data_IF_084929533433
#
_entry.id   IF_084929533433
#
_cell.length_a   1.000
_cell.length_b   1.000
_cell.length_c   1.000
_cell.angle_alpha   90.00
_cell.angle_beta   90.00
_cell.angle_gamma   90.00
#
_symmetry.space_group_name_H-M   'P 1'
#
loop_
_entity.id
_entity.type
_entity.pdbx_description
1 polymer ?
#
# COMPACT_ATOMS: atom_id res chain seq x y z
N UNK A 1 -17.31 16.02 20.69
CA UNK A 1 -15.70 15.55 20.21
C UNK A 1 -16.46 14.56 19.10
N UNK A 2 -15.32 15.29 17.41
CA UNK A 2 -15.68 14.65 16.42
C UNK A 2 -15.53 13.03 16.80
N UNK A 3 -16.23 12.02 16.16
CA UNK A 3 -15.97 10.89 16.26
C UNK A 3 -15.16 10.03 15.52
N UNK A 4 -14.16 9.86 15.37
CA UNK A 4 -12.86 9.29 14.69
C UNK A 4 -12.81 8.55 13.95
N UNK A 5 -13.73 8.80 12.99
CA UNK A 5 -14.05 7.68 11.96
C UNK A 5 -12.41 6.49 11.77
N UNK A 6 -13.40 5.54 12.34
CA UNK A 6 -12.82 4.49 12.55
C UNK A 6 -11.67 3.56 11.09
N UNK A 7 -10.77 3.65 10.54
CA UNK A 7 -10.19 3.32 9.37
C UNK A 7 -10.64 1.75 9.47
N UNK A 8 -11.38 1.47 8.29
CA UNK A 8 -11.64 0.09 8.32
C UNK A 8 -11.53 -0.45 6.44
N UNK A 9 -10.71 -1.21 6.37
CA UNK A 9 -10.70 -2.28 5.35
C UNK A 9 -10.77 -3.41 5.63
N UNK A 10 -11.77 -3.78 5.61
CA UNK A 10 -12.82 -4.86 6.08
C UNK A 10 -13.14 -5.62 4.85
N UNK A 11 -13.28 -4.40 3.32
CA UNK A 11 -13.96 -5.11 2.25
C UNK A 11 -12.43 -4.98 1.35
N UNK A 12 -11.74 -4.72 1.61
CA UNK A 12 -10.58 -5.02 0.98
C UNK A 12 -9.49 -6.16 1.08
N UNK A 13 -9.65 -6.19 2.72
CA UNK A 13 -9.11 -7.35 3.26
C UNK A 13 -10.08 -8.75 2.53
N UNK A 14 -11.07 -8.58 2.96
CA UNK A 14 -12.24 -10.09 2.43
C UNK A 14 -11.66 -10.25 0.78
N UNK A 15 -11.32 -8.86 -0.08
CA UNK A 15 -11.30 -9.04 -1.37
C UNK A 15 -9.72 -9.65 -1.58
N UNK A 16 -8.70 -9.42 -0.75
CA UNK A 16 -7.11 -10.06 -0.87
C UNK A 16 -7.17 -11.69 -0.16
N UNK A 17 -8.03 -11.16 0.67
CA UNK A 17 -8.18 -13.17 1.29
C UNK A 17 -8.84 -13.88 0.37
N UNK A 18 -9.61 -14.03 -0.27
CA UNK A 18 -9.95 -14.67 -2.07
C UNK A 18 -8.91 -14.44 -2.62
N UNK A 19 -7.88 -13.33 -2.90
CA UNK A 19 -6.98 -13.37 -4.04
C UNK A 19 -5.90 -14.07 -3.70
N UNK A 20 -5.86 -14.50 -1.79
CA UNK A 20 -4.76 -14.98 -1.55
C UNK A 20 -5.51 -16.72 -1.58
N UNK A 21 -6.65 -16.85 -2.08
CA UNK A 21 -6.89 -18.65 -2.26
C UNK A 21 -7.93 -18.53 -0.89
N UNK A 22 -8.54 -17.80 -0.21
CA UNK A 22 -10.16 -18.05 0.75
C UNK A 22 -11.15 -18.23 0.11
N UNK A 23 -12.36 -18.28 0.48
CA UNK A 23 -13.50 -18.07 -0.12
C UNK A 23 -13.73 -17.10 -0.47
N UNK A 24 -14.98 -16.85 -1.83
CA UNK A 24 -15.50 -15.83 -2.64
C UNK A 24 -16.02 -15.02 -0.81
N UNK A 25 -16.53 -15.10 -0.19
CA UNK A 25 -17.29 -14.65 1.12
C UNK A 25 -16.46 -15.18 2.28
N UNK A 26 -15.79 -14.70 2.49
CA UNK A 26 -14.94 -15.48 4.16
C UNK A 26 -15.62 -14.99 4.82
N UNK A 27 -15.14 -15.52 6.09
CA UNK A 27 -15.96 -15.21 7.50
C UNK A 27 -15.59 -14.14 8.08
N UNK A 28 -16.58 -13.62 8.59
CA UNK A 28 -16.32 -12.52 8.77
C UNK A 28 -15.57 -12.30 10.57
N UNK A 29 -15.14 -13.18 10.94
CA UNK A 29 -14.53 -13.58 12.03
C UNK A 29 -13.00 -13.20 11.69
N UNK A 30 -13.03 -13.82 11.22
CA UNK A 30 -11.45 -14.46 10.02
C UNK A 30 -10.85 -13.07 9.74
N UNK A 31 -12.04 -11.99 8.79
CA UNK A 31 -11.98 -11.36 8.37
C UNK A 31 -11.13 -9.77 9.25
N UNK A 32 -11.80 -9.78 10.56
CA UNK A 32 -11.41 -9.30 10.82
C UNK A 32 -10.01 -9.09 12.00
N UNK A 33 -10.13 -10.44 11.89
CA UNK A 33 -8.99 -10.79 12.88
C UNK A 33 -7.62 -10.53 11.60
N UNK A 34 -7.80 -10.46 10.54
CA UNK A 34 -6.29 -10.23 9.36
C UNK A 34 -6.65 -9.16 9.37
N UNK A 35 -7.72 -8.30 9.35
CA UNK A 35 -7.65 -6.74 9.07
C UNK A 35 -7.01 -6.11 10.66
N UNK A 36 -7.19 -6.39 11.70
CA UNK A 36 -6.56 -5.79 13.10
C UNK A 36 -5.27 -6.12 13.03
N UNK A 37 -4.92 -7.40 12.61
CA UNK A 37 -3.44 -7.46 12.72
C UNK A 37 -2.66 -7.10 11.01
N UNK A 38 -3.33 -6.94 9.96
CA UNK A 38 -2.74 -5.88 9.20
C UNK A 38 -2.32 -4.57 9.97
N UNK A 39 -3.16 -3.63 10.22
CA UNK A 39 -3.52 -2.32 10.56
C UNK A 39 -2.22 -2.59 11.43
N UNK A 40 -2.26 -3.54 12.82
CA UNK A 40 -1.22 -3.51 13.62
C UNK A 40 0.34 -3.68 13.01
N UNK A 41 0.23 -4.56 12.16
CA UNK A 41 1.57 -4.58 11.83
C UNK A 41 1.80 -3.08 10.83
N UNK A 42 0.91 -2.47 9.84
CA UNK A 42 1.46 -1.32 8.79
C UNK A 42 1.98 -0.44 10.30
N UNK A 43 1.29 -0.54 11.23
CA UNK A 43 1.55 0.70 12.25
C UNK A 43 2.87 0.36 12.63
N UNK A 44 2.95 -0.75 13.19
CA UNK A 44 4.51 -0.58 13.73
C UNK A 44 5.40 -0.39 12.81
N UNK A 45 5.36 -1.08 11.73
CA UNK A 45 6.25 -1.00 10.20
C UNK A 45 6.48 0.98 9.88
N UNK A 46 5.60 1.52 10.21
CA UNK A 46 5.66 3.06 9.76
C UNK A 46 5.86 3.81 10.97
N UNK A 47 6.02 3.59 12.44
CA UNK A 47 6.52 4.15 13.61
C UNK A 47 7.94 3.62 12.84
N UNK A 48 8.44 2.65 13.34
CA UNK A 48 9.93 2.32 13.06
C UNK A 48 10.45 2.64 11.53
N UNK A 49 10.04 3.10 10.36
CA UNK A 49 10.56 3.68 9.45
C UNK A 49 10.42 5.45 9.55
N UNK A 50 9.68 5.95 10.50
CA UNK A 50 9.58 7.53 10.89
C UNK A 50 10.52 7.54 11.43
N UNK A 51 10.79 7.33 12.41
CA UNK A 51 12.02 7.07 13.91
C UNK A 51 13.39 7.12 13.42
N UNK A 52 13.30 6.18 11.86
CA UNK A 52 14.58 5.90 11.35
C UNK A 52 14.61 7.76 10.87
N UNK A 53 13.48 7.86 9.76
CA UNK A 53 13.95 8.84 9.28
C UNK A 53 13.96 10.02 9.70
N UNK A 54 13.55 10.44 10.57
CA UNK A 54 13.58 11.74 12.05
C UNK A 54 14.90 12.01 11.97
N UNK A 55 16.35 11.46 11.55
CA UNK A 55 17.72 11.55 11.53
C UNK A 55 17.66 12.82 10.00
N UNK A 56 17.14 11.93 8.91
CA UNK A 56 17.14 12.68 8.44
C UNK A 56 16.39 13.92 7.36
N UNK A 57 15.48 14.08 8.83
CA UNK A 57 14.50 15.31 8.79
C UNK A 57 12.70 15.09 8.48
N UNK A 58 12.63 14.46 7.50
CA UNK A 58 11.60 14.38 6.59
C UNK A 58 11.36 12.38 6.31
N UNK A 59 10.10 11.93 6.84
CA UNK A 59 10.11 10.97 6.26
C UNK A 59 9.00 10.97 4.93
N UNK A 60 10.03 10.01 3.90
CA UNK A 60 9.56 9.54 2.25
C UNK A 60 8.63 8.08 2.24
N UNK A 61 7.85 7.61 1.39
CA UNK A 61 7.77 6.51 1.03
C UNK A 61 8.67 5.54 0.63
N UNK A 62 9.93 6.08 0.15
CA UNK A 62 11.29 5.31 0.02
C UNK A 62 12.17 4.92 1.14
N UNK A 63 11.41 5.49 2.51
CA UNK A 63 12.39 4.83 3.72
C UNK A 63 12.04 3.51 4.17
N UNK A 64 10.36 3.68 3.27
CA UNK A 64 10.29 2.00 4.00
C UNK A 64 10.80 0.68 3.10
N UNK A 65 11.69 1.32 1.67
CA UNK A 65 12.71 0.55 1.22
C UNK A 65 13.31 -0.46 2.12
N UNK A 66 13.99 0.48 3.38
CA UNK A 66 14.99 0.43 4.43
C UNK A 66 15.19 -1.13 5.25
N UNK A 67 13.39 -1.21 5.38
CA UNK A 67 12.52 -2.26 5.94
C UNK A 67 12.58 -3.82 4.90
N UNK A 68 12.35 -3.39 4.10
CA UNK A 68 12.51 -4.74 2.41
C UNK A 68 13.27 -4.93 2.42
N UNK A 69 14.89 -4.84 2.23
CA UNK A 69 16.18 -5.31 1.46
C UNK A 69 16.47 -5.94 2.02
N UNK A 70 15.68 -6.79 3.38
CA UNK A 70 16.13 -8.38 3.66
C UNK A 70 16.05 -9.44 2.73
N UNK A 71 14.14 -9.12 2.31
CA UNK A 71 13.70 -9.50 1.25
C UNK A 71 13.86 -9.72 0.22
N UNK A 72 14.59 -9.84 -0.53
CA UNK A 72 14.77 -9.74 -1.66
C UNK A 72 14.05 -9.92 -3.18
N UNK A 73 13.29 -10.98 -2.78
CA UNK A 73 11.78 -11.11 -3.61
C UNK A 73 10.68 -9.91 -3.12
N UNK A 74 10.64 -9.68 -1.99
CA UNK A 74 9.75 -8.17 -1.91
C UNK A 74 10.34 -7.34 -2.33
N UNK A 75 11.43 -6.83 -2.03
CA UNK A 75 12.30 -5.59 -2.17
C UNK A 75 11.86 -5.69 -4.06
N UNK A 76 12.42 -6.66 -4.95
CA UNK A 76 12.16 -6.52 -5.80
C UNK A 76 10.87 -6.74 -6.57
N UNK A 77 10.05 -6.64 -6.34
CA UNK A 77 8.39 -7.03 -6.64
C UNK A 77 8.17 -5.38 -6.34
N UNK A 78 8.73 -4.78 -5.02
CA UNK A 78 8.06 -3.01 -4.72
C UNK A 78 9.00 -2.31 -6.06
N UNK A 79 9.92 -2.56 -6.29
CA UNK A 79 10.97 -1.84 -7.21
C UNK A 79 10.07 -2.00 -8.83
N UNK A 80 9.64 -3.32 -9.35
CA UNK A 80 8.79 -3.63 -10.65
C UNK A 80 7.43 -2.67 -10.38
N UNK A 81 6.81 -2.30 -9.13
CA UNK A 81 5.64 -2.32 -9.41
C UNK A 81 5.78 -0.40 -9.04
N UNK A 82 6.77 0.10 -8.31
CA UNK A 82 6.53 1.41 -8.78
C UNK A 82 7.18 1.79 -9.97
N UNK A 83 8.34 0.88 -11.03
CA UNK A 83 8.39 1.35 -12.21
C UNK A 83 7.45 1.83 -13.00
N UNK A 84 6.32 -0.19 -13.19
CA UNK A 84 5.51 -0.02 -13.80
C UNK A 84 4.12 1.40 -13.66
N UNK A 85 4.28 1.65 -12.45
CA UNK A 85 3.06 2.76 -12.10
C UNK A 85 3.55 3.86 -12.57
N UNK A 86 4.99 4.15 -13.03
CA UNK A 86 5.45 5.36 -13.33
C UNK A 86 5.34 5.38 -14.92
N UNK A 87 5.44 4.26 -15.24
CA UNK A 87 5.12 3.72 -17.39
C UNK A 87 4.10 4.56 -17.42
N UNK A 88 2.67 3.93 -16.38
CA UNK A 88 1.38 4.12 -16.73
C UNK A 88 1.14 5.48 -16.48
N UNK A 89 1.66 6.03 -15.40
CA UNK A 89 1.56 7.93 -15.60
C UNK A 89 2.20 8.29 -16.59
N UNK A 90 3.32 8.07 -17.50
CA UNK A 90 3.61 8.60 -18.46
C UNK A 90 2.11 8.36 -19.49
N UNK A 91 2.42 7.04 -19.69
CA UNK A 91 1.26 6.73 -20.68
C UNK A 91 0.05 7.52 -21.10
N UNK A 92 -0.76 7.95 -19.69
CA UNK A 92 -1.98 8.50 -19.22
C UNK A 92 -1.64 10.48 -19.56
N UNK A 93 -0.50 10.59 -19.10
CA UNK A 93 0.03 12.10 -19.59
C UNK A 93 0.14 12.13 -21.19
N UNK A 94 0.38 11.30 -21.68
CA UNK A 94 0.36 11.18 -23.58
C UNK A 94 -0.90 11.56 -24.06
N UNK A 95 -1.65 10.23 -23.95
CA UNK A 95 -2.88 10.13 -24.10
C UNK A 95 -3.90 11.73 -23.56
N UNK A 96 -3.36 12.32 -22.62
CA UNK A 96 -4.88 13.33 -21.93
C UNK A 96 -3.97 14.47 -23.03
N UNK A 97 -2.75 14.74 -23.43
CA UNK A 97 -2.22 16.14 -24.03
C UNK A 97 -2.82 15.93 -25.66
N UNK A 98 -2.89 14.47 -26.35
CA UNK A 98 -3.56 14.37 -27.52
C UNK A 98 -5.15 14.57 -27.70
N UNK A 99 -5.99 14.60 -26.14
CA UNK A 99 -6.81 15.14 -26.07
C UNK A 99 -7.34 16.75 -26.04
N UNK A 100 -6.25 17.88 -25.49
CA UNK A 100 -5.69 18.96 -25.95
C UNK A 100 -5.87 19.84 -27.11
N UNK A 101 -5.34 19.03 -27.88
CA UNK A 101 -4.55 19.54 -29.23
C UNK A 101 -5.44 19.45 -30.31
N UNK A 102 -6.77 18.35 -30.16
CA UNK A 102 -7.46 18.15 -30.89
C UNK A 102 -9.29 18.99 -30.71
N UNK A 103 -8.90 20.47 -29.72
CA UNK A 103 -9.89 21.46 -29.19
C UNK A 103 -8.91 22.33 -30.30
#
# INVERSE_FOLDING_TARGET
MREKRRLSFMKEVASMMFGYGDAKTPRHDTTMAVHDYTLGYIKALLVKTHNMAKIKGKTKADDLMYYLKRDKKKYNRVKELLKISEEVKIARKLYDYERFEKE
#
